data_IF_382809669172
#
_entry.id   IF_382809669172
#
_cell.length_a   1.000
_cell.length_b   1.000
_cell.length_c   1.000
_cell.angle_alpha   90.00
_cell.angle_beta   90.00
_cell.angle_gamma   90.00
#
_symmetry.space_group_name_H-M   'P 1'
#
loop_
_entity.id
_entity.type
_entity.pdbx_description
1 polymer ?
#
# COMPACT_ATOMS: atom_id res chain seq x y z
N UNK A 1 7.05 -27.98 -0.76
CA UNK A 1 5.83 -27.54 -0.29
C UNK A 1 4.74 -28.06 -1.19
N UNK A 2 3.49 -28.97 -0.46
CA UNK A 2 2.69 -29.44 -1.45
C UNK A 2 1.69 -28.49 -2.40
N UNK A 3 1.01 -28.92 -3.43
CA UNK A 3 1.23 -27.81 -4.43
C UNK A 3 -0.37 -27.11 -3.37
N UNK A 4 -1.18 -27.87 -2.70
CA UNK A 4 -2.36 -27.57 -2.16
C UNK A 4 -1.77 -26.16 -0.92
N UNK A 5 -0.74 -26.20 -0.26
CA UNK A 5 -0.47 -25.85 0.68
C UNK A 5 -0.03 -24.28 0.07
N UNK A 6 0.49 -24.20 -1.13
CA UNK A 6 0.92 -22.93 -1.64
C UNK A 6 -0.70 -22.59 -2.41
N UNK A 7 -1.49 -22.94 -2.94
CA UNK A 7 -2.74 -22.48 -3.26
C UNK A 7 -3.82 -21.58 -2.21
N UNK A 8 -3.68 -22.51 -1.03
CA UNK A 8 -3.74 -22.20 -0.09
C UNK A 8 -3.11 -20.79 0.44
N UNK A 9 -2.25 -20.46 0.61
CA UNK A 9 -1.38 -19.57 1.01
C UNK A 9 -1.48 -18.47 0.18
N UNK A 10 -1.57 -18.85 -1.36
CA UNK A 10 -1.99 -17.50 -2.40
C UNK A 10 -3.45 -16.92 -2.04
N UNK A 11 -4.55 -18.11 -2.18
CA UNK A 11 -6.02 -17.47 -1.70
C UNK A 11 -5.63 -16.34 -0.29
N UNK A 12 -4.85 -16.42 0.55
CA UNK A 12 -5.13 -16.20 2.17
C UNK A 12 -4.37 -14.70 1.29
N UNK A 13 -2.96 -14.78 0.87
CA UNK A 13 -3.20 -13.39 0.39
C UNK A 13 -3.77 -12.51 -0.05
N UNK A 14 -4.82 -12.85 -1.20
CA UNK A 14 -5.80 -12.12 -2.01
C UNK A 14 -6.86 -11.53 -0.89
N UNK A 15 -6.79 -11.90 0.04
CA UNK A 15 -7.84 -11.73 1.18
C UNK A 15 -7.40 -10.83 2.25
N UNK A 16 -6.05 -10.88 2.77
CA UNK A 16 -5.21 -9.88 3.08
C UNK A 16 -5.04 -8.90 2.22
N UNK A 17 -4.90 -8.63 1.63
CA UNK A 17 -4.85 -7.83 0.27
C UNK A 17 -5.97 -6.84 0.16
N UNK A 18 -7.10 -7.64 -0.05
CA UNK A 18 -8.45 -7.15 0.03
C UNK A 18 -8.75 -6.30 1.28
N UNK A 19 -8.48 -7.09 2.68
CA UNK A 19 -8.64 -6.48 3.73
C UNK A 19 -8.06 -5.57 3.91
N UNK A 20 -6.93 -5.17 3.63
CA UNK A 20 -6.13 -4.24 3.58
C UNK A 20 -6.71 -2.73 3.14
N UNK A 21 -6.62 -2.96 1.93
CA UNK A 21 -7.31 -2.00 0.93
C UNK A 21 -8.75 -1.41 1.29
N UNK A 22 -9.60 -2.00 1.87
CA UNK A 22 -10.68 -1.73 2.31
C UNK A 22 -10.64 -0.64 3.49
N UNK A 23 -9.43 -0.88 4.63
CA UNK A 23 -9.11 -0.14 5.47
C UNK A 23 -8.31 0.91 5.23
N UNK A 24 -7.33 0.92 3.63
CA UNK A 24 -6.39 1.40 3.91
C UNK A 24 -7.57 2.91 2.66
N UNK A 25 -8.28 3.02 2.29
CA UNK A 25 -9.31 3.57 1.51
C UNK A 25 -10.10 4.40 2.22
N UNK A 26 -10.29 4.23 3.77
CA UNK A 26 -10.70 5.06 4.36
C UNK A 26 -9.93 6.09 5.38
N UNK A 27 -8.42 5.61 5.01
CA UNK A 27 -7.66 5.83 5.96
C UNK A 27 -7.33 7.63 5.43
N UNK A 28 -7.24 8.10 4.15
CA UNK A 28 -7.38 9.73 4.05
C UNK A 28 -8.36 10.41 4.45
N UNK A 29 -9.56 10.23 4.90
CA UNK A 29 -10.38 10.83 5.89
C UNK A 29 -10.47 11.24 7.32
N UNK A 30 -9.97 9.71 7.88
CA UNK A 30 -9.33 10.01 9.27
C UNK A 30 -8.18 10.71 9.20
N UNK A 31 -7.05 10.92 8.48
CA UNK A 31 -6.13 11.72 8.57
C UNK A 31 -6.30 13.61 8.29
N UNK A 32 -7.33 13.26 7.06
CA UNK A 32 -7.66 14.68 6.89
C UNK A 32 -8.67 15.59 8.26
N UNK A 33 -9.16 14.42 8.96
CA UNK A 33 -10.26 15.01 10.06
C UNK A 33 -9.08 15.17 11.09
N UNK A 34 -7.90 14.75 11.46
CA UNK A 34 -6.87 14.88 12.53
C UNK A 34 -5.92 15.88 11.96
N UNK A 35 -5.84 16.37 10.64
CA UNK A 35 -5.47 17.38 10.33
C UNK A 35 -5.66 18.04 10.45
N UNK A 36 -6.88 18.98 11.25
CA UNK A 36 -7.41 20.11 11.67
C UNK A 36 -6.83 20.51 12.87
N UNK A 37 -6.11 19.57 13.69
CA UNK A 37 -5.58 19.58 15.40
C UNK A 37 -4.59 19.38 15.44
N UNK A 38 -3.68 18.32 14.20
CA UNK A 38 -2.82 17.72 14.38
C UNK A 38 -1.93 18.17 13.04
N UNK A 39 -0.40 18.60 13.13
CA UNK A 39 0.55 18.70 12.12
C UNK A 39 0.63 17.22 11.10
N UNK A 40 1.38 17.54 9.73
CA UNK A 40 1.22 16.36 9.41
C UNK A 40 2.49 15.05 10.18
N UNK A 41 3.74 15.65 10.66
CA UNK A 41 4.14 14.85 11.30
C UNK A 41 3.53 14.18 13.09
N UNK A 42 2.91 15.25 13.43
CA UNK A 42 2.43 14.04 14.62
C UNK A 42 1.48 12.87 14.73
N UNK A 43 0.80 13.01 13.91
CA UNK A 43 -0.03 12.16 12.91
C UNK A 43 0.85 10.93 13.03
N UNK A 44 1.66 11.22 12.12
CA UNK A 44 2.88 9.72 11.72
C UNK A 44 3.25 9.52 12.94
N UNK A 45 4.16 10.11 13.89
CA UNK A 45 4.91 9.90 14.80
C UNK A 45 3.77 8.63 15.99
N UNK A 46 2.87 9.60 16.04
CA UNK A 46 1.88 8.79 16.83
C UNK A 46 1.27 7.58 16.57
N UNK A 47 0.88 7.67 15.40
CA UNK A 47 0.20 6.49 14.59
C UNK A 47 0.84 5.50 14.75
N UNK A 48 2.16 5.27 14.22
CA UNK A 48 3.53 4.33 13.79
C UNK A 48 4.04 3.99 15.37
N UNK A 49 4.52 5.01 16.40
CA UNK A 49 4.45 4.49 18.04
C UNK A 49 3.66 3.46 18.18
N UNK A 50 2.32 3.78 18.46
CA UNK A 50 1.03 3.03 18.50
C UNK A 50 0.99 1.73 17.78
N UNK A 51 1.33 1.68 16.38
CA UNK A 51 1.32 0.40 15.49
C UNK A 51 2.55 -0.55 16.24
N UNK A 52 3.89 -0.04 16.35
CA UNK A 52 5.01 -0.29 16.82
C UNK A 52 4.53 -1.11 18.43
N UNK A 53 4.01 -0.70 19.30
CA UNK A 53 3.83 -0.73 20.81
C UNK A 53 2.82 -1.91 20.59
N UNK A 54 1.63 -2.17 19.77
CA UNK A 54 0.61 -3.00 19.37
C UNK A 54 1.22 -4.48 18.85
N UNK A 55 2.35 -3.94 17.45
CA UNK A 55 2.87 -5.79 17.22
C UNK A 55 4.10 -6.19 18.00
N UNK A 56 4.61 -4.93 18.69
CA UNK A 56 5.65 -5.79 19.85
C UNK A 56 4.69 -6.55 20.78
N UNK A 57 3.49 -6.25 21.61
CA UNK A 57 2.44 -6.80 22.27
C UNK A 57 2.09 -7.97 21.23
N UNK A 58 1.60 -7.96 20.38
CA UNK A 58 1.35 -9.53 19.12
C UNK A 58 2.45 -10.53 19.25
N UNK A 59 3.73 -9.85 19.25
CA UNK A 59 4.75 -10.93 18.84
C UNK A 59 6.08 -9.96 19.35
N UNK A 60 6.56 -10.63 20.84
CA UNK A 60 7.64 -10.24 21.30
C UNK A 60 8.97 -10.09 20.61
N UNK A 61 8.92 -11.71 20.37
CA UNK A 61 10.29 -11.67 20.05
C UNK A 61 11.28 -10.82 18.99
N UNK A 62 12.20 -10.59 19.20
CA UNK A 62 13.02 -9.66 18.20
C UNK A 62 13.85 -10.84 17.22
N UNK A 63 14.59 -10.21 15.84
CA UNK A 63 14.68 -10.26 14.98
C UNK A 63 16.06 -10.43 15.87
N UNK A 64 16.75 -11.61 15.46
CA UNK A 64 18.23 -11.73 15.62
C UNK A 64 18.96 -12.90 14.83
N UNK A 65 20.39 -12.06 14.52
CA UNK A 65 21.18 -12.91 13.24
C UNK A 65 20.91 -12.39 11.89
N UNK A 66 20.79 -10.83 12.21
CA UNK A 66 20.79 -10.29 10.74
C UNK A 66 22.11 -9.57 10.26
N UNK A 67 22.04 -9.64 8.93
CA UNK A 67 23.34 -9.20 8.17
C UNK A 67 23.35 -7.45 7.99
N UNK A 68 24.22 -7.17 7.93
CA UNK A 68 24.15 -5.39 7.84
C UNK A 68 23.45 -5.26 6.59
N UNK A 69 23.53 -6.20 5.46
CA UNK A 69 22.97 -6.26 3.70
C UNK A 69 21.27 -6.03 4.11
N UNK A 70 21.15 -6.76 5.20
CA UNK A 70 19.75 -6.92 5.79
C UNK A 70 18.90 -6.20 6.43
N UNK A 71 19.35 -5.59 7.07
CA UNK A 71 19.59 -4.17 8.05
C UNK A 71 19.13 -3.18 7.21
N UNK A 72 20.17 -2.99 6.18
CA UNK A 72 19.90 -1.85 5.26
C UNK A 72 18.92 -1.85 4.97
N UNK A 73 18.19 -3.33 3.82
CA UNK A 73 17.24 -3.63 3.61
C UNK A 73 15.89 -3.08 4.32
N UNK A 74 15.88 -3.28 5.64
CA UNK A 74 15.03 -3.15 6.43
C UNK A 74 15.00 -1.46 6.76
N UNK A 75 16.05 -0.62 6.92
CA UNK A 75 16.03 0.27 7.10
C UNK A 75 15.57 1.24 5.68
N UNK A 76 15.85 0.84 4.59
CA UNK A 76 15.60 1.43 3.43
C UNK A 76 13.56 1.12 3.00
N UNK A 77 13.17 0.35 3.40
CA UNK A 77 12.02 0.25 3.81
C UNK A 77 11.32 0.69 4.82
N UNK A 78 11.79 0.80 5.82
CA UNK A 78 11.12 2.13 7.13
C UNK A 78 11.41 3.51 5.95
N UNK A 79 12.77 4.19 5.76
CA UNK A 79 12.40 5.15 5.22
C UNK A 79 11.46 5.10 3.98
N UNK A 80 11.36 4.36 2.95
CA UNK A 80 10.79 4.73 1.87
C UNK A 80 9.05 4.56 2.64
N UNK A 81 8.80 3.05 2.94
CA UNK A 81 7.00 3.20 3.32
C UNK A 81 6.82 3.92 4.35
N UNK A 82 7.40 4.38 5.42
CA UNK A 82 6.57 4.70 6.76
C UNK A 82 7.41 6.24 6.75
N UNK A 83 8.24 6.43 6.31
CA UNK A 83 8.90 8.11 6.49
C UNK A 83 8.19 8.88 5.33
N UNK A 84 8.82 8.41 3.72
CA UNK A 84 8.64 9.32 3.35
C UNK A 84 7.52 9.52 2.63
N UNK A 85 7.14 8.27 2.23
CA UNK A 85 5.70 7.89 1.87
C UNK A 85 4.81 8.84 2.54
N UNK A 86 4.78 8.25 4.05
CA UNK A 86 3.50 9.20 4.43
C UNK A 86 3.24 10.52 5.09
N UNK A 87 4.85 11.24 4.93
CA UNK A 87 4.88 12.30 5.19
C UNK A 87 4.57 13.12 4.18
N UNK A 88 5.09 12.93 2.64
CA UNK A 88 4.74 13.37 1.65
C UNK A 88 2.97 13.22 1.63
N UNK A 89 2.33 12.30 1.79
CA UNK A 89 0.93 11.90 1.48
C UNK A 89 -0.01 12.67 2.46
N UNK A 90 1.25 12.83 3.96
CA UNK A 90 0.12 14.14 4.75
C UNK A 90 0.80 15.44 4.51
N UNK A 91 1.53 15.49 4.07
CA UNK A 91 1.91 17.09 3.56
C UNK A 91 0.90 17.17 2.25
N UNK A 92 1.13 16.65 1.46
CA UNK A 92 -0.52 16.47 0.26
C UNK A 92 -1.26 16.86 0.50
N UNK A 93 -2.21 16.24 1.67
CA UNK A 93 -3.41 16.15 2.31
C UNK A 93 -3.50 17.43 3.15
N UNK A 94 -2.73 18.47 3.35
CA UNK A 94 -2.95 19.91 3.70
C UNK A 94 -3.38 20.60 2.65
N UNK A 95 -2.58 20.55 1.05
CA UNK A 95 -2.32 20.77 -0.14
C UNK A 95 -3.96 20.82 -0.81
N UNK A 96 -4.29 19.46 -0.84
CA UNK A 96 -5.27 19.23 -1.85
C UNK A 96 -6.31 18.31 -0.85
N UNK A 97 -7.50 17.45 -1.66
CA UNK A 97 -8.86 16.83 -1.07
C UNK A 97 -8.12 15.29 -1.13
N UNK A 98 -8.65 14.50 -0.24
CA UNK A 98 -8.25 13.26 0.55
C UNK A 98 -8.70 12.46 -0.98
N UNK A 99 -9.58 12.32 -1.69
CA UNK A 99 -10.36 12.55 -3.07
C UNK A 99 -8.71 12.54 -4.29
N UNK A 100 -8.12 13.61 -4.30
CA UNK A 100 -7.44 13.78 -5.31
C UNK A 100 -5.91 12.73 -5.24
N UNK A 101 -5.89 12.79 -3.65
CA UNK A 101 -4.18 12.49 -3.17
C UNK A 101 -4.67 10.80 -3.28
N UNK A 102 -6.29 10.14 -3.14
CA UNK A 102 -5.64 8.92 -3.05
C UNK A 102 -5.91 8.64 -4.98
N UNK A 103 -6.39 9.17 -5.84
CA UNK A 103 -6.32 8.85 -6.97
C UNK A 103 -4.72 9.29 -7.41
N UNK A 104 -4.35 10.22 -7.37
CA UNK A 104 -2.82 9.89 -7.70
C UNK A 104 -1.72 9.00 -6.99
N UNK A 105 -2.16 8.56 -5.68
CA UNK A 105 -1.55 7.45 -5.24
C UNK A 105 -1.67 6.48 -5.86
N UNK A 106 -2.79 6.24 -6.35
CA UNK A 106 -3.34 4.86 -7.12
C UNK A 106 -2.48 4.62 -8.44
N UNK A 107 -1.77 5.74 -9.18
CA UNK A 107 -0.45 5.33 -9.98
C UNK A 107 0.46 4.04 -9.40
N UNK A 108 0.72 4.27 -8.32
CA UNK A 108 1.68 2.84 -7.40
C UNK A 108 1.97 1.78 -8.02
N UNK A 109 0.72 0.96 -8.67
CA UNK A 109 1.12 -0.12 -9.12
C UNK A 109 2.03 0.26 -10.76
N UNK A 110 2.01 1.13 -11.21
CA UNK A 110 2.64 1.55 -12.17
C UNK A 110 3.80 1.71 -11.88
N UNK A 111 4.43 2.36 -10.95
CA UNK A 111 6.05 2.25 -10.15
C UNK A 111 6.20 1.29 -10.05
N UNK A 112 5.15 -0.13 -9.46
CA UNK A 112 6.26 -0.92 -9.00
C UNK A 112 6.21 -2.29 -9.91
N UNK A 113 5.64 -2.00 -10.89
CA UNK A 113 6.19 -2.75 -12.41
C UNK A 113 6.83 -2.32 -12.93
N UNK A 114 7.04 -0.99 -13.16
CA UNK A 114 8.18 -0.54 -13.64
C UNK A 114 9.63 -0.58 -12.60
N UNK A 115 9.40 -0.48 -11.23
CA UNK A 115 10.55 -0.87 -10.52
C UNK A 115 11.30 -2.38 -10.72
N UNK A 116 10.24 -3.00 -10.53
CA UNK A 116 10.64 -4.64 -10.51
C UNK A 116 11.09 -4.88 -11.90
N UNK A 117 10.55 -4.79 -12.69
CA UNK A 117 11.37 -4.91 -14.10
C UNK A 117 12.65 -4.32 -13.97
N UNK A 118 12.85 -3.14 -13.56
CA UNK A 118 14.46 -2.52 -13.54
C UNK A 118 15.14 -3.48 -12.81
N UNK A 119 14.90 -3.71 -11.81
CA UNK A 119 15.71 -4.79 -10.58
C UNK A 119 15.68 -5.88 -10.69
N UNK A 120 14.64 -6.50 -11.62
CA UNK A 120 15.06 -8.11 -12.16
C UNK A 120 15.76 -8.13 -13.22
N UNK A 121 16.41 -6.90 -13.72
CA UNK A 121 16.82 -6.76 -14.71
C UNK A 121 16.32 -7.65 -16.42
N UNK A 122 14.84 -7.28 -16.16
CA UNK A 122 14.21 -7.72 -16.92
C UNK A 122 13.69 -9.31 -17.21
N UNK A 123 13.96 -9.73 -16.42
CA UNK A 123 13.66 -11.18 -15.96
C UNK A 123 12.02 -11.54 -15.50
N UNK A 124 11.67 -10.77 -14.70
CA UNK A 124 10.10 -10.40 -14.55
C UNK A 124 9.28 -10.26 -16.26
N UNK A 125 8.79 -10.98 -16.58
CA UNK A 125 7.82 -10.14 -17.89
C UNK A 125 6.70 -10.04 -17.22
N UNK A 126 7.17 -8.72 -18.23
CA UNK A 126 6.13 -7.31 -17.73
C UNK A 126 4.39 -7.78 -18.81
N UNK A 127 3.48 -8.41 -18.34
CA UNK A 127 2.73 -8.68 -19.23
C UNK A 127 2.01 -7.64 -19.26
N UNK A 128 1.39 -7.79 -20.97
CA UNK A 128 0.94 -6.68 -21.96
C UNK A 128 -0.63 -6.21 -21.13
N UNK A 129 -1.27 -7.13 -19.99
CA UNK A 129 -2.73 -6.72 -19.48
C UNK A 129 -2.53 -6.08 -17.92
N UNK A 130 -1.31 -5.69 -17.42
CA UNK A 130 -1.14 -4.77 -16.47
C UNK A 130 -1.13 -3.48 -17.25
N UNK A 131 -0.92 -3.21 -18.78
CA UNK A 131 -0.74 -2.40 -19.06
C UNK A 131 -2.22 -1.72 -19.56
N UNK A 132 -3.14 -2.72 -20.15
CA UNK A 132 -4.21 -2.42 -20.25
C UNK A 132 -5.04 -2.44 -19.34
N UNK A 133 -4.62 -2.88 -18.24
CA UNK A 133 -5.49 -2.71 -16.86
C UNK A 133 -5.18 -1.50 -16.43
N UNK A 134 -4.08 -1.30 -16.36
CA UNK A 134 -3.42 0.23 -16.10
C UNK A 134 -4.01 1.52 -16.66
N UNK A 135 -4.06 1.41 -17.90
CA UNK A 135 -4.90 2.24 -18.86
C UNK A 135 -6.49 2.30 -18.66
N UNK A 136 -7.01 1.40 -18.33
CA UNK A 136 -8.65 1.53 -17.96
C UNK A 136 -8.91 1.95 -16.77
N UNK A 137 -7.92 1.43 -15.47
CA UNK A 137 -8.09 2.03 -13.97
C UNK A 137 -7.81 3.68 -13.62
N UNK A 138 -6.75 3.75 -14.89
CA UNK A 138 -6.51 5.38 -15.09
C UNK A 138 -7.58 6.46 -15.75
N UNK A 139 -8.36 5.80 -16.62
CA UNK A 139 -9.52 6.23 -17.07
C UNK A 139 -10.44 6.46 -16.37
N UNK A 140 -10.91 5.38 -15.53
CA UNK A 140 -11.75 5.59 -14.29
C UNK A 140 -11.35 6.72 -13.07
N UNK A 141 -10.42 6.52 -12.75
CA UNK A 141 -9.12 7.58 -12.31
C UNK A 141 -10.18 8.80 -12.54
N UNK A 142 -9.26 9.32 -13.69
CA UNK A 142 -9.82 10.55 -14.24
C UNK A 142 -11.25 11.23 -14.40
N UNK A 143 -11.94 10.23 -14.70
CA UNK A 143 -13.68 10.49 -14.49
C UNK A 143 -14.17 10.39 -13.05
N UNK A 144 -13.44 9.88 -12.35
CA UNK A 144 -13.40 9.96 -10.63
C UNK A 144 -13.38 11.69 -10.26
N UNK A 145 -11.84 11.63 -10.80
CA UNK A 145 -11.30 13.11 -10.11
C UNK A 145 -12.21 14.35 -10.78
N UNK A 146 -12.99 14.14 -12.23
CA UNK A 146 -13.59 14.87 -12.80
C UNK A 146 -14.97 15.52 -12.71
N UNK A 147 -15.50 14.05 -11.87
CA UNK A 147 -16.77 14.13 -11.27
C UNK A 147 -16.93 15.00 -10.26
N UNK A 148 -15.99 15.20 -9.32
CA UNK A 148 -15.58 15.97 -8.08
C UNK A 148 -15.61 17.40 -8.59
N UNK A 149 -16.99 18.24 -7.62
CA UNK A 149 -17.32 19.63 -8.26
C UNK A 149 -15.93 20.65 -7.68
N UNK A 150 -15.24 20.36 -7.12
CA UNK A 150 -13.80 21.17 -6.70
C UNK A 150 -12.64 20.33 -6.96
N UNK A 151 -12.21 20.33 -8.58
CA UNK A 151 -11.30 19.78 -8.44
C UNK A 151 -9.96 21.09 -8.81
N UNK A 152 -9.78 21.48 -7.61
CA UNK A 152 -8.69 22.33 -7.96
C UNK A 152 -7.31 22.21 -7.64
N UNK A 153 -6.75 21.82 -9.21
CA UNK A 153 -5.39 21.88 -9.38
C UNK A 153 -4.69 22.40 -8.18
N UNK A 154 -3.88 21.69 -7.02
CA UNK A 154 -3.05 22.02 -6.42
C UNK A 154 -1.59 21.63 -6.86
N UNK A 155 -0.73 21.93 -7.60
CA UNK A 155 0.33 21.50 -7.91
C UNK A 155 1.44 20.70 -7.18
N UNK A 156 1.71 21.59 -6.21
CA UNK A 156 2.51 21.39 -5.02
C UNK A 156 1.87 19.69 -4.19
N UNK A 157 0.70 19.81 -3.71
CA UNK A 157 0.02 18.31 -3.07
C UNK A 157 0.34 17.27 -4.00
N UNK A 158 0.06 17.99 -5.67
CA UNK A 158 -0.60 16.93 -6.52
C UNK A 158 0.94 16.04 -6.89
N UNK A 159 2.32 16.99 -6.89
CA UNK A 159 3.79 16.59 -6.89
C UNK A 159 3.79 15.57 -5.83
N UNK A 160 3.70 16.02 -4.57
CA UNK A 160 3.86 15.09 -3.53
C UNK A 160 3.45 13.90 -3.29
N UNK A 161 1.97 13.83 -4.31
CA UNK A 161 1.59 12.38 -3.75
C UNK A 161 1.94 11.57 -4.80
N UNK A 162 2.23 12.07 -6.53
CA UNK A 162 3.12 11.37 -7.09
C UNK A 162 4.41 10.82 -6.50
N UNK A 163 5.25 11.49 -5.84
CA UNK A 163 6.45 10.84 -5.23
C UNK A 163 5.84 10.37 -4.27
N UNK A 164 4.70 9.97 -3.42
CA UNK A 164 4.53 9.44 -2.92
C UNK A 164 4.61 8.24 -3.02
N UNK A 165 3.50 8.42 -4.29
CA UNK A 165 3.30 6.70 -4.76
C UNK A 165 4.27 6.24 -5.41
N UNK A 166 5.21 7.02 -6.11
CA UNK A 166 6.88 6.20 -6.64
C UNK A 166 7.71 5.88 -5.56
N UNK A 167 7.51 6.47 -4.39
CA UNK A 167 8.26 6.05 -3.10
C UNK A 167 8.04 4.84 -2.28
N UNK A 168 6.79 4.87 -2.32
CA UNK A 168 5.72 3.33 -2.18
C UNK A 168 5.96 2.28 -3.13
N UNK A 169 6.77 2.15 -4.41
CA UNK A 169 6.84 1.14 -5.20
C UNK A 169 8.28 0.70 -4.29
N UNK A 170 9.41 1.67 -4.02
CA UNK A 170 10.85 1.00 -3.43
C UNK A 170 10.30 0.24 -2.24
N UNK A 171 9.50 0.72 -1.14
CA UNK A 171 8.59 -0.13 -0.01
C UNK A 171 8.49 -1.34 -0.89
N UNK A 172 7.26 -1.68 -1.87
CA UNK A 172 7.04 -2.83 -1.95
C UNK A 172 7.99 -4.14 -2.57
N UNK A 173 9.05 -3.18 -3.58
CA UNK A 173 9.77 -4.20 -3.53
C UNK A 173 11.61 -4.60 -2.62
N UNK A 174 11.52 -3.98 -1.73
CA UNK A 174 12.33 -4.25 -0.33
C UNK A 174 11.23 -4.83 0.28
N UNK A 175 10.19 -4.72 0.65
CA UNK A 175 9.50 -5.96 1.54
C UNK A 175 9.36 -7.37 0.98
N UNK A 176 9.45 -7.29 -0.45
CA UNK A 176 9.20 -8.55 -1.43
C UNK A 176 10.30 -9.04 -1.52
N UNK A 177 11.25 -8.46 -0.85
CA UNK A 177 13.03 -8.76 -0.67
C UNK A 177 13.16 -9.51 0.20
N UNK A 178 13.03 -8.19 1.46
CA UNK A 178 12.56 -9.60 2.81
C UNK A 178 11.79 -10.18 3.92
N UNK A 179 10.76 -10.51 2.64
CA UNK A 179 9.99 -11.50 2.39
C UNK A 179 11.00 -12.65 2.18
N UNK A 180 12.00 -13.02 1.49
CA UNK A 180 12.83 -13.95 1.13
C UNK A 180 13.89 -14.08 2.67
N UNK A 181 13.93 -13.25 3.60
CA UNK A 181 14.67 -13.81 3.99
C UNK A 181 14.37 -14.62 5.45
N UNK A 182 12.88 -15.65 4.96
CA UNK A 182 12.27 -16.45 6.25
C UNK A 182 11.88 -15.85 7.04
N UNK A 183 12.05 -14.39 8.08
CA UNK A 183 11.48 -13.95 9.23
C UNK A 183 10.20 -13.88 9.42
N UNK A 184 9.33 -14.05 10.49
CA UNK A 184 7.92 -13.47 10.41
C UNK A 184 7.37 -12.65 10.25
N UNK A 185 6.23 -12.17 9.64
CA UNK A 185 5.88 -10.82 8.54
C UNK A 185 5.73 -10.17 9.98
N UNK A 186 5.21 -10.30 11.02
CA UNK A 186 5.08 -9.76 12.14
C UNK A 186 6.43 -8.90 12.58
N UNK A 187 7.69 -9.62 12.59
CA UNK A 187 8.38 -9.06 13.20
C UNK A 187 9.17 -8.27 12.03
N UNK A 188 9.03 -8.59 11.08
CA UNK A 188 9.38 -7.91 10.06
C UNK A 188 8.63 -6.74 9.90
N UNK A 189 7.40 -6.52 9.86
CA UNK A 189 6.45 -5.58 10.15
C UNK A 189 7.61 -4.24 11.06
N UNK A 190 7.39 -4.71 12.54
CA UNK A 190 8.17 -3.86 13.87
C UNK A 190 9.73 -3.73 13.30
N UNK A 191 9.67 -4.20 12.37
CA UNK A 191 11.56 -3.93 11.96
C UNK A 191 11.24 -2.87 11.56
N UNK A 192 10.47 -2.46 10.53
CA UNK A 192 10.44 -1.42 9.44
C UNK A 192 9.98 -0.46 10.66
N UNK A 193 8.90 -0.48 11.02
CA UNK A 193 8.37 0.65 11.74
C UNK A 193 9.67 1.55 12.99
N UNK A 194 10.22 0.23 13.32
CA UNK A 194 11.46 0.95 14.53
C UNK A 194 12.27 1.49 13.56
N UNK A 195 12.67 1.51 12.07
CA UNK A 195 13.05 2.38 11.23
C UNK A 195 12.55 3.66 10.62
N UNK A 196 11.56 2.91 10.80
CA UNK A 196 10.60 4.37 9.82
C UNK A 196 10.59 5.51 10.82
N UNK A 197 10.51 4.74 12.32
CA UNK A 197 10.46 6.40 13.36
C UNK A 197 11.37 6.82 13.38
N UNK A 198 12.71 5.56 13.64
CA UNK A 198 13.84 6.49 13.72
C UNK A 198 14.11 7.90 12.76
N UNK A 199 13.43 7.36 11.31
CA UNK A 199 13.92 8.62 10.36
C UNK A 199 12.97 9.70 10.25
N UNK A 200 12.32 9.19 11.20
CA UNK A 200 11.21 10.20 11.03
C UNK A 200 11.40 11.65 12.42
N UNK A 201 12.63 10.97 13.46
CA UNK A 201 12.93 11.87 14.55
C UNK A 201 13.80 12.95 14.10
N UNK A 202 14.09 13.67 12.93
CA UNK A 202 14.59 14.56 12.45
C UNK A 202 13.27 15.69 11.81
N UNK A 203 12.05 15.10 11.20
CA UNK A 203 10.91 15.70 10.75
C UNK A 203 9.87 16.04 12.16
N UNK A 204 10.31 15.85 13.15
CA UNK A 204 9.63 16.54 14.49
C UNK A 204 10.52 17.55 15.11
N UNK A 205 11.49 17.86 14.46
CA UNK A 205 12.27 18.74 14.96
C UNK A 205 12.55 20.08 14.32
N UNK A 206 12.01 19.39 12.51
CA UNK A 206 12.15 20.72 11.92
C UNK A 206 10.83 21.02 11.73
N UNK A 207 10.12 20.22 12.09
CA UNK A 207 8.37 20.68 12.08
C UNK A 207 8.13 21.38 13.44
N UNK A 208 6.80 22.14 13.30
CA UNK A 208 6.20 22.65 14.77
C UNK A 208 5.46 21.43 15.28
N UNK A 209 5.94 20.52 15.69
CA UNK A 209 5.61 18.93 16.33
C UNK A 209 5.26 19.48 18.10
N UNK A 210 4.16 19.54 18.88
CA UNK A 210 4.12 19.55 19.87
C UNK A 210 2.99 18.27 20.13
N UNK A 211 3.30 17.37 20.99
CA UNK A 211 2.65 16.14 21.85
C UNK A 211 1.57 17.31 23.01
N UNK A 212 0.51 17.56 22.58
CA UNK A 212 -0.47 18.23 23.67
C UNK A 212 -1.69 17.03 23.86
N UNK A 213 -1.42 16.16 25.17
CA UNK A 213 -2.23 14.94 24.92
C UNK A 213 -3.61 15.68 25.19
N UNK A 214 -4.45 17.31 25.54
CA UNK A 214 -5.63 17.75 25.71
C UNK A 214 -6.04 17.20 24.25
N UNK A 215 -5.95 16.98 23.49
CA UNK A 215 -5.90 17.21 22.15
C UNK A 215 -6.70 15.68 21.65
N UNK A 216 -6.40 15.00 22.72
CA UNK A 216 -7.09 13.38 22.68
C UNK A 216 -8.44 13.09 23.46
N UNK A 217 -8.48 14.55 24.17
CA UNK A 217 -9.87 14.42 24.68
C UNK A 217 -11.81 14.67 24.18
N UNK A 218 -11.20 15.23 23.01
CA UNK A 218 -11.98 14.93 21.82
C UNK A 218 -12.10 13.53 20.96
N UNK A 219 -13.29 13.01 21.17
CA UNK A 219 -13.58 11.25 20.96
C UNK A 219 -13.47 10.99 19.47
N UNK A 220 -13.46 12.31 18.39
CA UNK A 220 -13.35 12.39 17.05
C UNK A 220 -11.77 11.79 16.95
N UNK A 221 -10.73 12.81 17.73
CA UNK A 221 -9.69 13.15 17.34
C UNK A 221 -8.72 11.50 17.68
N UNK A 222 -9.21 10.98 19.21
CA UNK A 222 -8.84 9.84 19.47
C UNK A 222 -9.74 8.58 18.90
N UNK A 223 -10.62 8.57 18.27
CA UNK A 223 -11.12 7.62 17.46
C UNK A 223 -10.40 7.21 15.98
N UNK A 224 -9.84 8.43 15.44
CA UNK A 224 -9.08 8.57 14.47
C UNK A 224 -7.87 8.14 14.53
N UNK A 225 -7.15 8.42 15.42
CA UNK A 225 -5.75 8.48 15.56
C UNK A 225 -5.72 6.70 16.18
N UNK A 226 -6.80 6.42 17.27
CA UNK A 226 -6.46 4.49 16.97
C UNK A 226 -7.00 3.84 16.03
N UNK A 227 -7.51 4.12 15.08
CA UNK A 227 -7.82 3.56 14.29
C UNK A 227 -6.84 3.68 12.81
N UNK A 228 -5.73 4.50 12.84
CA UNK A 228 -4.77 4.95 12.38
C UNK A 228 -3.76 4.27 12.80
N UNK A 229 -3.59 4.28 14.12
CA UNK A 229 -2.00 3.28 14.80
C UNK A 229 -2.50 1.78 15.11
N UNK A 230 -3.70 1.25 15.31
CA UNK A 230 -3.89 0.28 15.51
C UNK A 230 -4.35 -0.96 14.20
N UNK A 231 -5.18 -0.06 13.54
CA UNK A 231 -5.93 -0.65 12.18
C UNK A 231 -5.20 -0.79 11.26
N UNK A 232 -4.82 0.59 10.82
CA UNK A 232 -4.20 1.01 9.36
C UNK A 232 -2.78 1.13 9.03
N UNK A 233 -2.18 1.23 10.61
CA UNK A 233 -0.83 0.78 11.00
C UNK A 233 -0.70 -0.46 11.40
N UNK A 234 -1.08 -0.69 12.24
CA UNK A 234 -0.17 -2.11 13.14
C UNK A 234 -1.00 -3.72 12.60
N UNK A 235 -2.33 -3.03 12.18
CA UNK A 235 -2.79 -4.90 11.07
C UNK A 235 -2.44 -4.32 10.04
N UNK A 236 -3.26 -3.79 8.78
CA UNK A 236 -2.61 -3.14 8.01
C UNK A 236 -1.43 -3.44 7.38
N UNK A 237 -0.29 -3.33 8.11
CA UNK A 237 0.82 -3.36 7.60
C UNK A 237 1.41 -4.60 7.72
N UNK A 238 0.87 -5.43 8.31
CA UNK A 238 0.97 -6.47 8.88
C UNK A 238 0.52 -7.86 7.89
N UNK A 239 -0.96 -7.73 7.35
CA UNK A 239 -1.81 -8.16 6.37
C UNK A 239 -1.18 -7.44 4.72
N UNK A 240 -0.62 -6.58 5.22
CA UNK A 240 -0.02 -5.97 3.24
C UNK A 240 1.29 -6.52 3.36
N UNK A 241 1.97 -6.61 4.11
CA UNK A 241 2.83 -7.74 3.97
C UNK A 241 3.17 -9.32 4.02
N UNK A 242 2.12 -9.66 4.51
CA UNK A 242 1.70 -10.83 4.04
C UNK A 242 1.22 -10.96 2.80
N UNK A 243 0.66 -10.30 2.20
CA UNK A 243 0.42 -10.28 0.97
C UNK A 243 1.56 -10.06 0.33
N UNK A 244 2.07 -9.35 0.31
CA UNK A 244 3.35 -9.32 -0.74
C UNK A 244 4.33 -10.36 -0.67
N UNK A 245 4.36 -11.03 0.70
CA UNK A 245 5.22 -12.41 0.43
C UNK A 245 4.57 -13.32 0.14
N UNK A 246 3.39 -13.56 -0.61
CA UNK A 246 2.77 -14.75 -1.16
C UNK A 246 2.05 -14.34 -2.20
N UNK A 247 2.11 -13.09 -3.11
CA UNK A 247 1.50 -12.28 -4.08
C UNK A 247 2.70 -12.26 -4.88
N UNK A 248 3.38 -11.63 -4.45
CA UNK A 248 4.76 -10.58 -4.96
C UNK A 248 4.11 -9.15 -4.60
N UNK A 249 5.50 -8.30 -5.16
CA UNK A 249 5.03 -6.82 -4.68
C UNK A 249 3.90 -6.50 -6.17
N UNK A 250 4.31 -6.71 -7.11
CA UNK A 250 3.65 -6.24 -8.58
C UNK A 250 2.22 -7.00 -7.99
N UNK A 251 1.59 -8.22 -7.94
CA UNK A 251 0.25 -8.75 -7.91
C UNK A 251 -0.11 -7.78 -6.83
N UNK A 252 -0.04 -7.59 -5.56
CA UNK A 252 -0.17 -7.19 -4.10
C UNK A 252 -0.89 -5.89 -4.76
N UNK A 253 0.41 -4.72 -5.41
CA UNK A 253 0.12 -3.47 -5.80
C UNK A 253 -0.97 -3.09 -6.79
N UNK A 254 -1.82 -4.18 -7.46
CA UNK A 254 -2.69 -3.64 -8.22
C UNK A 254 -4.06 -3.31 -7.21
N UNK A 255 -3.99 -3.81 -6.06
CA UNK A 255 -5.21 -3.74 -5.74
C UNK A 255 -5.42 -2.20 -4.59
N UNK A 256 -4.36 -1.84 -5.20
CA UNK A 256 -4.30 -0.09 -4.86
C UNK A 256 -5.54 0.63 -5.64
N UNK A 257 -5.53 0.21 -6.56
CA UNK A 257 -6.48 0.87 -7.75
C UNK A 257 -7.91 0.63 -7.26
N UNK A 258 -8.23 -0.18 -6.09
CA UNK A 258 -9.50 0.19 -5.77
C UNK A 258 -9.73 0.71 -4.14
N UNK A 259 -8.35 1.63 -3.61
CA UNK A 259 -8.37 2.91 -2.86
C UNK A 259 -9.24 3.90 -3.25
N UNK A 260 -8.81 4.77 -4.65
CA UNK A 260 -10.41 5.34 -4.93
C UNK A 260 -11.88 5.55 -4.83
N UNK A 261 -12.16 4.52 -5.31
CA UNK A 261 -13.58 4.06 -5.02
C UNK A 261 -14.26 3.75 -3.55
N UNK A 262 -13.41 3.47 -2.68
CA UNK A 262 -13.83 3.38 -1.31
C UNK A 262 -13.62 4.63 -0.33
N UNK A 263 -12.25 5.17 -0.98
CA UNK A 263 -12.54 6.82 -0.72
C UNK A 263 -13.60 7.27 -0.69
N UNK A 264 -14.04 7.44 -2.37
CA UNK A 264 -15.18 7.83 -2.89
C UNK A 264 -16.50 7.67 -1.94
N UNK A 265 -16.66 6.65 -1.77
CA UNK A 265 -17.95 5.68 -0.97
C UNK A 265 -17.78 6.52 0.30
N UNK A 266 -16.68 5.99 0.96
CA UNK A 266 -16.30 6.65 2.52
C UNK A 266 -16.85 8.04 2.58
N UNK A 267 -16.17 8.80 1.38
CA UNK A 267 -16.40 10.25 1.70
C UNK A 267 -17.95 11.01 1.41
N UNK A 268 -18.69 10.22 0.57
CA UNK A 268 -19.58 10.67 0.43
C UNK A 268 -20.89 9.83 1.77
N UNK A 269 -20.20 8.97 2.68
CA UNK A 269 -21.36 8.34 3.77
C UNK A 269 -20.59 9.76 5.12
N UNK A 270 -19.09 9.98 5.31
CA UNK A 270 -19.05 10.80 6.28
C UNK A 270 -18.98 12.07 5.75
N UNK A 271 -18.65 12.75 5.01
CA UNK A 271 -19.01 14.46 4.58
C UNK A 271 -19.84 13.83 4.00
N UNK A 272 -20.59 13.58 3.25
CA UNK A 272 -21.90 13.77 3.12
C UNK A 272 -21.26 14.07 1.15
N UNK A 273 -20.67 14.25 0.69
CA UNK A 273 -20.28 14.19 -0.54
C UNK A 273 -21.02 13.62 -2.05
N UNK A 274 -21.22 14.81 -2.98
CA UNK A 274 -22.28 13.74 -3.61
C UNK A 274 -21.68 12.82 -4.53
N UNK A 275 -22.40 11.96 -4.77
CA UNK A 275 -21.93 10.85 -5.65
C UNK A 275 -22.34 11.06 -7.25
N UNK A 276 -21.49 10.97 -8.32
CA UNK A 276 -22.25 11.68 -9.87
C UNK A 276 -22.17 10.11 -10.62
N UNK A 277 -23.00 10.06 -11.80
CA UNK A 277 -23.51 9.15 -12.44
C UNK A 277 -21.67 9.03 -13.17
N UNK A 278 -20.76 9.98 -13.37
CA UNK A 278 -19.39 9.95 -13.71
C UNK A 278 -18.67 9.28 -12.42
N UNK A 279 -18.95 9.44 -11.41
CA UNK A 279 -18.18 8.61 -10.31
C UNK A 279 -18.56 7.69 -10.50
N UNK A 280 -19.80 7.17 -10.74
CA UNK A 280 -20.06 5.40 -10.59
C UNK A 280 -19.72 4.57 -11.59
N UNK A 281 -19.70 5.86 -12.93
CA UNK A 281 -18.87 4.98 -14.38
C UNK A 281 -17.10 4.75 -14.31
N UNK A 282 -16.82 5.80 -13.38
CA UNK A 282 -15.37 5.63 -12.77
C UNK A 282 -14.93 4.72 -11.99
N UNK A 283 -16.08 4.35 -11.03
CA UNK A 283 -15.66 2.95 -9.86
C UNK A 283 -15.48 2.08 -10.47
N UNK A 284 -16.60 1.41 -11.44
CA UNK A 284 -16.62 0.58 -12.50
C UNK A 284 -15.67 0.62 -13.36
N UNK A 285 -14.87 1.05 -14.22
CA UNK A 285 -13.71 1.27 -15.12
C UNK A 285 -12.78 0.99 -13.93
N UNK A 286 -12.65 1.46 -12.84
CA UNK A 286 -11.31 1.15 -11.57
C UNK A 286 -11.26 -0.15 -11.65
N UNK A 287 -12.42 -1.10 -11.23
CA UNK A 287 -12.46 -2.18 -10.79
C UNK A 287 -12.40 -3.22 -11.75
N UNK A 288 -12.62 -2.79 -13.10
CA UNK A 288 -12.44 -3.80 -14.15
C UNK A 288 -11.03 -3.72 -14.96
N UNK A 289 -10.40 -2.91 -14.46
CA UNK A 289 -8.96 -2.37 -14.36
C UNK A 289 -7.86 -3.08 -13.63
N UNK A 290 -8.84 -3.48 -12.27
CA UNK A 290 -7.75 -4.17 -11.46
C UNK A 290 -8.21 -5.68 -12.18
N UNK A 291 -9.61 -5.86 -12.15
CA UNK A 291 -9.83 -7.10 -12.88
C UNK A 291 -8.70 -7.79 -13.65
N UNK A 292 -8.65 -6.92 -15.01
CA UNK A 292 -7.92 -7.22 -16.27
C UNK A 292 -6.49 -6.89 -15.65
N UNK A 293 -6.13 -7.03 -14.67
CA UNK A 293 -4.59 -6.65 -14.57
C UNK A 293 -3.89 -8.54 -13.77
N UNK A 294 -5.52 -8.73 -13.03
CA UNK A 294 -4.92 -9.78 -12.53
C UNK A 294 -5.37 -11.07 -13.39
N UNK A 295 -6.13 -10.85 -14.58
CA UNK A 295 -6.41 -12.13 -15.12
C UNK A 295 -5.19 -12.85 -15.69
N UNK A 296 -4.79 -13.42 -15.60
CA UNK A 296 -3.65 -14.48 -16.48
C UNK A 296 -4.60 -15.44 -18.07
N UNK A 297 -4.78 -14.22 -18.74
CA UNK A 297 -4.57 -14.14 -20.53
C UNK A 297 -2.98 -14.80 -20.64
N UNK A 298 -3.48 -16.05 -21.38
CA UNK A 298 -3.17 -16.89 -22.12
C UNK A 298 -2.13 -18.24 -21.62
N UNK A 299 -1.68 -18.90 -22.58
CA UNK A 299 -1.05 -19.55 -22.57
C UNK A 299 -0.56 -20.55 -21.38
N UNK A 300 -1.46 -21.55 -21.65
CA UNK A 300 -0.54 -22.65 -20.62
C UNK A 300 1.17 -22.84 -21.03
N UNK A 301 2.01 -22.81 -20.27
CA UNK A 301 3.68 -22.50 -20.53
C UNK A 301 3.57 -23.95 -21.20
N UNK A 302 4.15 -24.06 -22.45
CA UNK A 302 4.33 -25.31 -22.73
C UNK A 302 5.78 -25.73 -22.73
N UNK A 303 6.49 -25.12 -21.31
CA UNK A 303 7.35 -25.79 -20.63
C UNK A 303 7.28 -26.75 -20.02
N UNK A 304 5.87 -26.81 -19.38
CA UNK A 304 5.46 -27.84 -18.18
C UNK A 304 4.58 -29.05 -19.19
N UNK A 305 4.13 -28.80 -20.59
CA UNK A 305 3.73 -29.87 -21.59
C UNK A 305 4.78 -30.84 -21.75
N UNK A 306 6.23 -29.98 -22.43
CA UNK A 306 7.38 -30.55 -22.54
C UNK A 306 8.03 -31.24 -21.65
N UNK A 307 7.98 -30.70 -20.17
CA UNK A 307 8.44 -31.95 -19.31
C UNK A 307 7.63 -32.84 -18.56
N UNK A 308 6.16 -32.99 -18.58
CA UNK A 308 5.08 -33.74 -18.62
C UNK A 308 5.14 -34.65 -19.72
N UNK A 309 5.88 -34.39 -21.24
CA UNK A 309 5.80 -35.35 -21.92
C UNK A 309 7.20 -35.81 -21.99
N UNK A 310 7.77 -35.43 -21.75
CA UNK A 310 9.38 -36.07 -21.66
C UNK A 310 9.63 -37.14 -20.57
N UNK A 311 9.15 -36.75 -19.35
CA UNK A 311 8.92 -38.06 -18.35
C UNK A 311 8.38 -38.94 -18.58
N UNK A 312 6.87 -38.98 -19.53
CA UNK A 312 6.17 -39.57 -20.14
C UNK A 312 6.79 -40.81 -20.74
N UNK A 313 8.10 -39.93 -21.94
CA UNK A 313 8.60 -40.97 -22.96
C UNK A 313 9.50 -41.39 -21.98
N UNK A 314 10.26 -41.15 -21.38
CA UNK A 314 11.32 -42.09 -20.35
C UNK A 314 11.14 -43.34 -19.57
N UNK A 315 9.43 -42.59 -18.76
CA UNK A 315 9.08 -44.14 -18.79
C UNK A 315 8.59 -45.16 -19.54
N UNK A 316 8.27 -45.03 -20.48
CA UNK A 316 8.01 -46.05 -21.50
C UNK A 316 9.49 -46.96 -22.04
N UNK A 317 10.61 -46.73 -21.79
CA UNK A 317 11.96 -46.97 -22.40
C UNK A 317 12.35 -47.28 -21.34
#
# INVERSE_FOLDING_TARGET
MTTENYEQKHGLGHMAAIFTILLWGTTFISTKILLRDFAPAEILIIRFVMGLIALVIAYPKPIRGTTLRQELTFAGAGLSGITLYYLLENIALTHTTASNVSVIASVAPFFTVLLSYAVSRGKEKLRVMYFVGFAIAMTGICMLSFSTTKFQAEPLGDLLALIAAAVWAFYSILTRRISGYGFNTIQVTRRIFAYGILFMIPAWFLTDCHLELSRFADPVNLSNMLFLGLGASAVCFATWNFAIKHLGAVESSVYIYAIPPITVIAAAIVLHEQVTVFSLAGIVLILAGLVLSELKFGKKDTSEEKEENDEKTESEN
#
